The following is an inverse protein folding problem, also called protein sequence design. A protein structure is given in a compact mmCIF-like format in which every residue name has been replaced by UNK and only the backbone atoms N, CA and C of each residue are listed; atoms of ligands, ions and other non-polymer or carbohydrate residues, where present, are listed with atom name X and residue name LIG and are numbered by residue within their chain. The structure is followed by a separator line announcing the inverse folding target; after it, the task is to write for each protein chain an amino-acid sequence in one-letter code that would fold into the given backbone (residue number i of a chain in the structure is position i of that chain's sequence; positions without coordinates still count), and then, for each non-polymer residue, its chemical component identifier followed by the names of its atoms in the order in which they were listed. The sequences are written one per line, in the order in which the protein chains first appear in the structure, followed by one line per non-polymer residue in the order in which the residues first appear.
data_IF_158024558850
#
_entry.id   IF_158024558850
#
_cell.length_a   1.000
_cell.length_b   1.000
_cell.length_c   1.000
_cell.angle_alpha   90.00
_cell.angle_beta   90.00
_cell.angle_gamma   90.00
#
_symmetry.space_group_name_H-M   'P 1'
#
loop_
_entity.id
_entity.type
_entity.pdbx_description
1 polymer ?
#
# COMPACT_ATOMS: atom_id res chain seq x y z
N UNK A 1 15.99 47.11 6.49
CA UNK A 1 14.95 46.49 6.85
C UNK A 1 15.00 45.14 6.39
N UNK A 2 15.20 43.79 7.00
CA UNK A 2 15.36 42.39 6.47
C UNK A 2 13.87 41.96 5.78
N UNK A 3 13.62 41.47 4.32
CA UNK A 3 12.59 40.91 4.30
C UNK A 3 12.42 39.26 4.97
N UNK A 4 11.56 39.13 6.01
CA UNK A 4 11.82 38.21 6.50
C UNK A 4 10.05 37.53 6.55
N UNK A 5 9.10 38.50 5.94
CA UNK A 5 7.59 38.19 5.84
C UNK A 5 6.57 37.38 5.09
N UNK A 6 6.91 37.27 4.06
CA UNK A 6 6.12 36.58 2.97
C UNK A 6 6.37 34.87 3.07
N UNK A 7 6.51 34.33 3.33
CA UNK A 7 7.35 32.67 2.94
C UNK A 7 6.01 32.37 4.22
N UNK A 8 5.67 33.19 5.33
CA UNK A 8 4.92 31.91 5.93
C UNK A 8 3.07 32.39 6.20
N UNK A 9 2.57 32.99 4.87
CA UNK A 9 1.16 33.44 4.79
C UNK A 9 0.97 32.09 3.97
N UNK A 10 -0.17 31.05 4.46
CA UNK A 10 -0.76 30.31 3.22
C UNK A 10 -2.51 30.19 3.29
N UNK A 11 -3.18 30.10 2.80
CA UNK A 11 -4.01 29.63 2.74
C UNK A 11 -5.16 28.95 3.87
N UNK A 12 -6.13 29.04 4.86
CA UNK A 12 -6.86 29.27 5.51
C UNK A 12 -7.97 27.78 4.71
N UNK A 13 -7.60 26.71 5.27
CA UNK A 13 -8.85 25.84 4.69
C UNK A 13 -9.94 25.79 4.86
N UNK A 14 -10.29 26.38 6.09
CA UNK A 14 -11.78 26.66 6.44
C UNK A 14 -12.67 27.69 5.36
N UNK A 15 -12.12 28.86 5.43
CA UNK A 15 -12.30 30.00 5.34
C UNK A 15 -11.77 30.89 4.00
N UNK A 16 -10.63 30.30 3.04
CA UNK A 16 -10.03 30.19 2.51
C UNK A 16 -8.87 32.48 2.60
N UNK A 17 -9.17 32.59 3.18
CA UNK A 17 -7.89 33.59 3.98
C UNK A 17 -6.54 33.67 4.37
N UNK A 18 -6.47 34.49 4.48
CA UNK A 18 -4.75 34.04 5.13
C UNK A 18 -4.15 33.30 5.83
N UNK A 19 -3.75 32.68 6.77
CA UNK A 19 -3.35 31.88 7.73
C UNK A 19 -1.73 31.96 7.96
N UNK A 20 -1.26 32.09 9.13
CA UNK A 20 -0.09 32.53 9.57
C UNK A 20 0.59 31.02 10.26
N UNK A 21 2.05 31.01 10.04
CA UNK A 21 2.44 30.22 11.30
C UNK A 21 2.99 30.15 12.12
N UNK A 22 2.46 29.52 13.25
CA UNK A 22 2.99 29.96 14.52
C UNK A 22 3.59 28.78 14.90
N UNK A 23 3.74 27.58 15.13
CA UNK A 23 4.75 26.97 15.14
C UNK A 23 5.49 26.15 13.79
N UNK A 24 6.60 25.98 14.48
CA UNK A 24 7.69 25.59 13.15
C UNK A 24 8.65 24.25 14.03
N UNK A 25 8.54 23.03 14.49
CA UNK A 25 9.43 22.26 14.30
C UNK A 25 10.13 21.14 13.79
N UNK A 26 11.12 20.49 13.92
CA UNK A 26 11.49 19.54 13.26
C UNK A 26 10.62 17.98 13.70
N UNK A 27 10.76 17.36 13.48
CA UNK A 27 9.61 15.71 14.08
C UNK A 27 11.35 14.92 14.72
N UNK A 28 11.18 14.42 15.56
CA UNK A 28 12.23 13.94 15.91
C UNK A 28 12.27 11.98 14.87
N UNK A 29 13.19 11.86 14.76
CA UNK A 29 13.77 10.90 13.70
C UNK A 29 13.38 10.45 12.55
N UNK A 30 12.38 11.60 12.10
CA UNK A 30 11.66 11.97 10.63
C UNK A 30 12.28 12.81 9.86
N UNK A 31 12.37 12.58 8.31
CA UNK A 31 12.47 13.73 7.30
C UNK A 31 11.44 14.67 7.42
N UNK A 32 10.60 15.04 8.52
CA UNK A 32 9.71 15.78 8.42
C UNK A 32 9.49 17.06 8.92
N UNK A 33 8.74 18.20 8.75
CA UNK A 33 8.89 19.67 10.01
C UNK A 33 7.24 19.40 10.01
N UNK A 34 6.85 19.72 11.69
CA UNK A 34 5.87 19.75 11.77
C UNK A 34 5.66 21.30 11.58
N UNK A 35 4.61 21.64 10.79
CA UNK A 35 4.00 23.18 10.68
C UNK A 35 2.62 23.68 11.09
N UNK A 36 1.93 24.67 12.88
CA UNK A 36 1.19 24.75 12.85
C UNK A 36 1.07 26.43 12.44
N UNK A 37 -0.41 26.56 11.63
CA UNK A 37 -0.69 27.06 11.07
C UNK A 37 -2.23 28.00 11.73
N UNK A 38 -2.04 29.13 12.02
CA UNK A 38 -3.64 30.09 12.39
C UNK A 38 -3.99 30.88 11.35
N UNK A 39 -5.55 31.16 11.35
CA UNK A 39 -6.00 31.76 10.25
C UNK A 39 -6.07 32.94 11.04
N UNK A 40 -5.79 34.29 10.18
CA UNK A 40 -5.76 35.51 10.96
C UNK A 40 -7.64 36.12 10.82
N UNK A 41 -8.13 35.14 10.18
CA UNK A 41 -9.69 35.84 10.12
C UNK A 41 -10.75 35.33 10.83
N UNK A 42 -10.73 33.72 10.60
CA UNK A 42 -11.54 32.69 11.49
C UNK A 42 -10.93 32.00 13.08
N UNK A 43 -9.77 31.94 13.13
CA UNK A 43 -8.84 31.27 14.29
C UNK A 43 -8.61 30.08 14.19
N UNK A 44 -9.18 29.36 12.78
CA UNK A 44 -8.72 27.70 12.51
C UNK A 44 -7.73 27.66 12.64
N UNK A 45 -7.18 26.40 12.86
CA UNK A 45 -6.25 26.16 13.29
C UNK A 45 -5.53 24.95 12.21
N UNK A 46 -4.32 24.75 11.70
CA UNK A 46 -4.24 23.50 10.58
C UNK A 46 -2.63 23.28 11.23
N UNK A 47 -2.46 21.58 11.20
CA UNK A 47 -1.13 21.29 10.84
C UNK A 47 -1.09 20.78 9.93
N UNK A 48 0.08 20.88 9.27
CA UNK A 48 0.88 20.06 8.11
C UNK A 48 1.90 19.85 8.36
N UNK A 49 2.92 18.56 7.99
CA UNK A 49 3.84 17.31 7.85
C UNK A 49 4.23 18.07 6.35
N UNK A 50 5.44 19.00 6.47
CA UNK A 50 6.46 19.06 5.67
C UNK A 50 7.82 18.41 5.43
N UNK A 51 8.16 17.64 3.80
CA UNK A 51 9.29 17.18 3.41
C UNK A 51 10.33 17.79 2.83
N UNK A 52 11.13 17.53 2.79
CA UNK A 52 11.98 18.24 1.72
C UNK A 52 11.99 17.59 0.25
N UNK A 53 12.06 18.41 -1.18
CA UNK A 53 11.83 18.04 -2.11
C UNK A 53 12.80 16.76 -2.55
N UNK A 54 14.10 16.98 -1.97
CA UNK A 54 14.43 15.71 -2.05
C UNK A 54 14.62 14.18 -1.50
N UNK A 55 13.74 14.67 -0.03
CA UNK A 55 13.19 13.06 0.23
C UNK A 55 11.96 12.83 -0.30
N UNK A 56 11.11 13.86 -1.13
CA UNK A 56 9.84 13.07 -1.59
C UNK A 56 10.11 12.74 -2.82
N UNK A 57 11.31 13.09 -3.70
CA UNK A 57 11.21 12.60 -5.21
C UNK A 57 12.17 11.19 -5.06
N UNK A 58 12.80 11.06 -3.66
CA UNK A 58 13.65 9.72 -2.96
C UNK A 58 12.44 8.62 -2.84
N UNK A 59 11.68 8.94 -1.57
CA UNK A 59 10.20 8.45 -2.12
C UNK A 59 9.50 7.96 -2.90
N UNK A 60 9.43 8.68 -4.05
CA UNK A 60 8.55 8.27 -4.89
C UNK A 60 9.51 7.32 -5.79
N UNK A 61 11.14 7.46 -6.13
CA UNK A 61 11.41 6.64 -6.43
C UNK A 61 11.68 5.13 -5.95
N UNK A 62 11.87 4.92 -4.67
CA UNK A 62 11.53 4.03 -3.88
C UNK A 62 10.14 3.09 -3.41
N UNK A 63 9.34 3.94 -4.33
CA UNK A 63 7.87 3.19 -4.09
C UNK A 63 8.29 2.06 -5.72
N UNK A 64 9.02 3.14 -7.12
CA UNK A 64 8.94 2.21 -8.02
C UNK A 64 9.64 1.17 -8.21
N UNK A 65 11.04 1.13 -7.24
CA UNK A 65 11.90 0.14 -7.40
C UNK A 65 11.28 -1.30 -6.43
N UNK A 66 10.26 -0.89 -5.18
CA UNK A 66 9.59 -1.57 -4.54
C UNK A 66 8.70 -2.37 -5.13
N UNK A 67 7.79 -1.58 -6.63
CA UNK A 67 6.98 -1.97 -7.24
C UNK A 67 7.69 -3.20 -8.04
N UNK A 68 8.66 -2.95 -8.16
CA UNK A 68 9.40 -3.90 -9.70
C UNK A 68 10.25 -5.14 -9.27
N UNK A 69 10.60 -4.98 -7.44
CA UNK A 69 11.00 -6.03 -6.76
C UNK A 69 9.54 -6.57 -6.25
N UNK A 70 8.75 -6.19 -6.24
CA UNK A 70 7.58 -7.14 -6.04
C UNK A 70 6.96 -8.30 -7.17
N UNK A 71 7.26 -7.44 -8.56
CA UNK A 71 6.70 -8.29 -9.60
C UNK A 71 7.89 -9.04 -10.30
N UNK A 72 9.19 -8.73 -9.73
CA UNK A 72 10.03 -9.65 -9.76
C UNK A 72 10.23 -10.91 -8.79
N UNK A 73 9.65 -10.82 -7.73
CA UNK A 73 9.26 -12.02 -6.60
C UNK A 73 8.37 -12.82 -7.12
N UNK A 74 6.98 -11.97 -7.58
CA UNK A 74 5.91 -12.92 -7.72
C UNK A 74 6.18 -13.57 -8.69
N UNK A 75 7.12 -13.46 -10.12
CA UNK A 75 7.28 -13.83 -11.50
C UNK A 75 8.25 -14.79 -10.93
N UNK A 76 9.33 -14.60 -10.33
CA UNK A 76 10.67 -15.66 -9.70
C UNK A 76 10.28 -16.68 -8.72
N UNK A 77 9.24 -16.04 -7.79
CA UNK A 77 8.49 -17.27 -6.73
C UNK A 77 7.72 -18.20 -7.17
N UNK A 78 7.03 -17.90 -8.56
CA UNK A 78 6.13 -18.66 -9.25
C UNK A 78 4.87 -19.08 -8.91
N UNK A 79 4.30 -18.27 -7.63
CA UNK A 79 3.54 -18.27 -6.67
C UNK A 79 2.80 -17.13 -6.91
N UNK A 80 1.83 -17.61 -8.12
CA UNK A 80 0.15 -16.61 -8.59
C UNK A 80 -0.60 -17.08 -6.93
N UNK A 81 -0.57 -16.00 -5.98
CA UNK A 81 -1.72 -15.94 -5.03
C UNK A 81 -2.92 -15.77 -5.51
N UNK A 82 -3.44 -17.35 -6.32
CA UNK A 82 -4.74 -17.28 -6.39
C UNK A 82 -5.08 -17.31 -5.42
N UNK A 83 -6.37 -16.38 -4.72
CA UNK A 83 -7.14 -17.31 -3.44
C UNK A 83 -8.32 -17.81 -3.99
N UNK A 84 -7.98 -19.43 -3.86
CA UNK A 84 -9.12 -20.35 -3.67
C UNK A 84 -10.36 -19.66 -3.29
N UNK A 85 -11.30 -19.20 -3.45
CA UNK A 85 -12.67 -18.69 -3.19
C UNK A 85 -13.98 -19.70 -3.09
N UNK A 86 -13.35 -21.38 -3.72
CA UNK A 86 -14.81 -22.01 -4.30
C UNK A 86 -14.35 -23.38 -3.48
N UNK A 87 -15.00 -23.85 -3.23
CA UNK A 87 -14.79 -25.55 -2.37
C UNK A 87 -14.69 -26.26 -3.70
N UNK A 88 -15.12 -26.23 -4.92
CA UNK A 88 -14.75 -27.14 -6.08
C UNK A 88 -13.25 -26.89 -6.13
N UNK A 89 -12.28 -26.57 -5.78
CA UNK A 89 -11.54 -25.82 -6.78
C UNK A 89 -10.29 -26.37 -5.28
N UNK A 90 -10.91 -26.74 -3.58
CA UNK A 90 -10.48 -26.44 -2.64
C UNK A 90 -9.63 -27.83 -2.76
N UNK A 91 -8.66 -27.79 -1.77
CA UNK A 91 -7.90 -29.21 -1.48
C UNK A 91 -8.57 -30.48 -0.32
N UNK A 92 -9.27 -29.45 -0.05
CA UNK A 92 -10.29 -30.52 0.93
C UNK A 92 -11.85 -30.94 0.66
N UNK A 93 -12.00 -30.36 -0.91
CA UNK A 93 -13.35 -31.62 -1.56
C UNK A 93 -12.91 -32.81 -2.00
N UNK A 94 -13.92 -33.29 -1.02
CA UNK A 94 -14.19 -34.81 -1.35
C UNK A 94 -15.06 -35.59 -2.33
N UNK A 95 -15.12 -34.99 -3.78
CA UNK A 95 -16.24 -35.44 -5.03
C UNK A 95 -17.57 -34.36 -4.28
N UNK A 96 -17.45 -33.61 -3.96
CA UNK A 96 -18.82 -32.74 -3.57
C UNK A 96 -18.93 -32.64 -1.98
N UNK A 97 -18.58 -32.63 -0.94
CA UNK A 97 -18.58 -32.42 0.41
C UNK A 97 -17.22 -31.97 0.50
N UNK A 98 -17.05 -31.37 1.80
CA UNK A 98 -15.58 -30.62 2.81
C UNK A 98 -15.45 -32.10 3.41
N UNK A 99 -13.75 -32.31 3.15
CA UNK A 99 -13.16 -33.32 3.90
C UNK A 99 -13.18 -32.98 5.17
N UNK A 100 -13.15 -31.87 5.60
CA UNK A 100 -13.36 -31.15 7.15
C UNK A 100 -14.53 -31.28 7.80
N UNK A 101 -15.56 -31.73 7.03
CA UNK A 101 -16.92 -32.31 7.12
C UNK A 101 -17.53 -30.72 8.01
N UNK A 102 -17.22 -29.91 7.17
CA UNK A 102 -17.87 -28.51 7.25
C UNK A 102 -18.88 -28.73 6.68
N UNK A 103 -20.32 -28.22 7.05
CA UNK A 103 -21.73 -28.53 6.13
C UNK A 103 -21.95 -27.08 5.11
N UNK A 104 -21.05 -26.30 5.27
CA UNK A 104 -21.59 -24.54 4.91
C UNK A 104 -20.87 -25.01 2.90
N UNK A 105 -20.59 -26.45 2.82
CA UNK A 105 -20.00 -26.76 1.68
C UNK A 105 -20.21 -26.14 0.38
N UNK A 106 -20.32 -25.09 -0.58
CA UNK A 106 -20.39 -24.82 -1.55
C UNK A 106 -21.71 -24.18 -1.66
N UNK A 107 -22.02 -23.40 -0.19
CA UNK A 107 -22.91 -22.73 0.23
C UNK A 107 -22.37 -20.91 0.40
N UNK A 108 -23.19 -20.05 0.13
CA UNK A 108 -22.76 -18.66 0.00
C UNK A 108 -22.35 -18.46 1.16
N UNK A 109 -22.19 -19.18 2.74
CA UNK A 109 -21.56 -19.10 4.04
C UNK A 109 -20.06 -19.63 3.90
N UNK A 110 -20.05 -20.64 2.83
CA UNK A 110 -18.30 -21.25 2.69
C UNK A 110 -17.42 -19.73 1.90
N UNK A 111 -18.03 -18.65 1.28
CA UNK A 111 -17.42 -17.40 0.69
C UNK A 111 -16.01 -17.25 1.81
N UNK A 112 -16.79 -17.20 3.25
CA UNK A 112 -15.24 -16.82 3.90
C UNK A 112 -14.66 -17.71 5.17
N UNK A 113 -15.03 -18.81 4.31
CA UNK A 113 -14.10 -20.37 4.53
C UNK A 113 -12.54 -20.13 5.23
N UNK A 114 -12.18 -20.31 6.60
CA UNK A 114 -11.09 -20.07 6.83
C UNK A 114 -9.89 -20.83 6.55
N UNK A 115 -10.45 -22.05 5.90
CA UNK A 115 -9.65 -23.34 5.42
C UNK A 115 -9.12 -22.95 4.17
N UNK A 116 -9.57 -21.91 3.20
CA UNK A 116 -9.11 -21.70 2.06
C UNK A 116 -8.15 -21.20 1.90
N UNK A 117 -7.03 -22.44 1.54
CA UNK A 117 -5.67 -21.93 1.77
C UNK A 117 -5.08 -21.44 0.44
N UNK A 118 -4.43 -20.17 0.14
CA UNK A 118 -3.68 -19.85 -0.38
C UNK A 118 -2.55 -20.79 -0.87
N UNK A 119 -3.19 -21.62 -2.01
CA UNK A 119 -2.35 -22.30 -2.49
C UNK A 119 -0.94 -21.91 -2.82
N UNK A 120 0.12 -22.11 -2.68
CA UNK A 120 1.68 -21.63 -2.78
C UNK A 120 1.82 -22.82 -4.10
N UNK A 121 1.40 -22.40 -5.17
CA UNK A 121 1.67 -23.08 -6.37
C UNK A 121 3.34 -22.67 -6.89
N UNK A 122 4.09 -23.66 -6.81
CA UNK A 122 5.26 -23.65 -7.18
C UNK A 122 5.02 -23.99 -8.84
N UNK A 123 5.24 -23.05 -9.98
CA UNK A 123 4.87 -23.18 -11.66
C UNK A 123 6.44 -23.96 -11.46
N UNK A 124 6.61 -25.07 -12.23
CA UNK A 124 7.78 -26.03 -12.57
C UNK A 124 8.60 -24.49 -13.74
N UNK A 125 9.80 -24.76 -13.63
CA UNK A 125 10.64 -23.61 -14.49
C UNK A 125 10.36 -24.44 -15.63
N UNK A 126 9.60 -23.89 -16.80
CA UNK A 126 9.29 -24.46 -17.96
C UNK A 126 10.39 -25.05 -19.21
N UNK A 127 10.39 -26.36 -19.25
CA UNK A 127 11.24 -27.17 -19.77
C UNK A 127 11.89 -25.79 -21.13
N UNK A 128 12.74 -26.43 -20.68
CA UNK A 128 13.71 -25.70 -21.97
C UNK A 128 13.41 -26.77 -23.13
N UNK A 129 12.60 -26.71 -24.24
CA UNK A 129 13.07 -27.19 -24.79
C UNK A 129 14.40 -27.35 -25.54
N UNK A 130 15.07 -28.44 -25.31
CA UNK A 130 16.60 -28.74 -26.03
C UNK A 130 15.95 -28.87 -27.66
N UNK A 131 16.22 -27.93 -28.29
CA UNK A 131 16.21 -28.12 -30.23
C UNK A 131 17.85 -28.44 -29.82
N UNK A 132 18.01 -29.97 -30.37
CA UNK A 132 18.45 -30.33 -31.02
C UNK A 132 18.15 -30.76 -32.66
N UNK A 133 19.39 -30.15 -33.21
CA UNK A 133 19.38 -30.51 -35.04
C UNK A 133 20.73 -30.24 -34.69
N UNK A 134 21.18 -31.05 -35.18
CA UNK A 134 21.57 -32.07 -36.69
C UNK A 134 22.39 -31.35 -37.52
#
# INVERSE_FOLDING_TARGET
MKPEHLRDLTTCEKCGRTAKVIESRRVDMSNSRRRRFECTSCGHRATRYEVSAAFYNQSIENERVLHQLKLYIDKKSGVINKHIRDCNTCEYNDGNKCNLEVPEFATEEATNCTYYQIKKWRTSPGKQSSSAAA
#
